data_IF_659153866606
#
_entry.id   IF_659153866606
#
_cell.length_a   1.000
_cell.length_b   1.000
_cell.length_c   1.000
_cell.angle_alpha   90.00
_cell.angle_beta   90.00
_cell.angle_gamma   90.00
#
_symmetry.space_group_name_H-M   'P 1'
#
loop_
_entity.id
_entity.type
_entity.pdbx_description
1 polymer ?
#
# COMPACT_ATOMS: atom_id res chain seq x y z
N UNK A 1 35.25 25.75 -9.85
CA UNK A 1 34.19 26.18 -10.16
C UNK A 1 33.14 25.39 -8.87
N UNK A 2 32.44 26.10 -7.46
CA UNK A 2 31.77 25.85 -6.82
C UNK A 2 30.32 25.18 -7.44
N UNK A 3 30.58 23.44 -7.50
CA UNK A 3 29.03 22.92 -7.43
C UNK A 3 28.49 22.67 -6.20
N UNK A 4 27.91 23.59 -5.61
CA UNK A 4 26.69 23.53 -4.91
C UNK A 4 25.44 22.73 -5.33
N UNK A 5 25.14 21.65 -4.61
CA UNK A 5 24.36 20.78 -5.60
C UNK A 5 23.50 20.69 -3.78
N UNK A 6 21.97 21.23 -4.57
CA UNK A 6 21.12 21.37 -3.42
C UNK A 6 20.31 20.15 -3.25
N UNK A 7 20.25 19.76 -2.06
CA UNK A 7 19.16 18.25 -1.78
C UNK A 7 18.13 19.16 -1.42
N UNK A 8 17.18 18.39 -2.24
CA UNK A 8 15.69 19.52 -2.09
C UNK A 8 14.80 17.99 -1.68
N UNK A 9 14.97 17.54 -1.17
CA UNK A 9 13.45 16.74 -0.28
C UNK A 9 11.84 17.34 -1.06
N UNK A 10 11.04 17.11 -1.52
CA UNK A 10 9.82 17.60 -2.45
C UNK A 10 8.94 18.47 -1.62
N UNK A 11 8.94 18.81 -0.16
CA UNK A 11 8.42 19.96 0.93
C UNK A 11 9.48 20.72 0.45
N UNK A 12 10.37 21.33 -0.12
CA UNK A 12 11.37 22.29 -0.49
C UNK A 12 11.20 22.32 -2.38
N UNK A 13 10.41 22.08 -2.64
CA UNK A 13 10.80 22.86 -4.66
C UNK A 13 10.83 24.21 -4.34
N UNK A 14 9.84 25.30 -3.66
CA UNK A 14 9.40 26.51 -3.71
C UNK A 14 10.99 27.07 -2.72
N UNK A 15 11.84 26.23 -2.21
CA UNK A 15 12.89 26.93 -1.70
C UNK A 15 13.74 26.31 -2.58
N UNK A 16 13.79 25.34 -3.38
CA UNK A 16 14.95 25.28 -4.62
C UNK A 16 14.53 25.71 -5.71
N UNK A 17 14.08 26.77 -5.96
CA UNK A 17 13.50 27.35 -7.26
C UNK A 17 14.03 28.74 -7.00
N UNK A 18 14.41 29.67 -6.05
CA UNK A 18 15.19 30.74 -5.77
C UNK A 18 16.21 30.62 -6.06
N UNK A 19 17.50 29.39 -5.61
CA UNK A 19 18.89 29.35 -5.66
C UNK A 19 19.13 29.13 -6.88
N UNK A 20 17.86 28.46 -7.91
CA UNK A 20 18.23 28.16 -9.14
C UNK A 20 17.29 29.52 -9.95
N UNK A 21 17.05 30.31 -9.44
CA UNK A 21 16.76 31.46 -10.44
C UNK A 21 17.88 32.65 -10.34
N UNK A 22 18.62 32.50 -8.93
CA UNK A 22 19.32 33.77 -8.11
C UNK A 22 20.42 33.40 -8.91
N UNK A 23 20.61 32.25 -7.95
CA UNK A 23 22.53 31.68 -8.12
C UNK A 23 23.11 30.89 -9.22
N UNK A 24 21.93 30.43 -10.57
CA UNK A 24 22.32 29.10 -11.14
C UNK A 24 22.68 27.90 -10.49
N UNK A 25 22.04 27.40 -9.45
CA UNK A 25 22.46 26.39 -8.77
C UNK A 25 21.67 25.48 -9.08
N UNK A 26 21.79 24.60 -9.73
CA UNK A 26 21.17 23.16 -9.97
C UNK A 26 20.91 22.30 -8.97
N UNK A 27 19.58 21.81 -8.80
CA UNK A 27 19.25 21.15 -7.82
C UNK A 27 18.62 19.45 -8.23
N UNK A 28 18.80 18.81 -7.44
CA UNK A 28 17.98 17.15 -7.41
C UNK A 28 16.31 17.68 -7.48
N UNK A 29 16.12 16.35 -8.05
CA UNK A 29 14.52 16.36 -8.99
C UNK A 29 13.99 15.09 -8.38
N UNK A 30 15.38 13.88 -8.03
CA UNK A 30 14.88 12.19 -7.72
C UNK A 30 14.91 12.90 -6.17
N UNK A 31 13.98 11.93 -5.33
CA UNK A 31 13.32 11.76 -4.33
C UNK A 31 14.15 9.98 -3.95
N UNK A 32 15.69 9.99 -2.68
CA UNK A 32 15.75 8.78 -2.74
C UNK A 32 15.37 7.71 -1.65
N UNK A 33 14.00 7.23 -2.17
CA UNK A 33 12.87 6.63 -1.52
C UNK A 33 12.61 5.03 -2.38
N UNK A 34 13.17 4.11 -1.87
CA UNK A 34 13.50 2.72 -2.58
C UNK A 34 15.12 3.00 -3.02
N UNK A 35 15.16 1.15 -3.58
CA UNK A 35 16.78 1.29 -4.44
C UNK A 35 17.01 1.56 -5.62
N UNK A 36 15.73 1.23 -6.68
CA UNK A 36 15.76 2.40 -7.84
C UNK A 36 15.80 4.17 -7.71
N UNK A 37 15.08 4.50 -7.05
CA UNK A 37 15.37 5.86 -6.85
C UNK A 37 16.41 6.67 -6.10
N UNK A 38 16.92 5.95 -5.21
CA UNK A 38 18.64 6.00 -5.14
C UNK A 38 19.56 5.82 -5.47
N UNK A 39 19.49 5.31 -6.72
CA UNK A 39 20.28 4.56 -7.71
C UNK A 39 20.11 6.28 -8.79
N UNK A 40 19.17 6.41 -9.11
CA UNK A 40 18.85 7.79 -9.81
C UNK A 40 18.76 8.81 -9.40
N UNK A 41 19.22 8.93 -7.82
CA UNK A 41 19.24 10.21 -7.43
C UNK A 41 20.64 10.35 -7.46
N UNK A 42 21.40 8.98 -7.40
CA UNK A 42 23.33 9.27 -6.76
C UNK A 42 23.65 9.82 -8.56
N UNK A 43 23.27 8.68 -9.23
CA UNK A 43 23.21 9.51 -10.83
C UNK A 43 23.22 10.70 -11.57
N UNK A 44 22.01 11.29 -10.70
CA UNK A 44 21.56 12.69 -11.08
C UNK A 44 23.01 13.52 -10.26
N UNK A 45 23.08 13.19 -8.93
CA UNK A 45 23.96 14.34 -8.34
C UNK A 45 25.79 14.04 -8.85
N UNK A 46 25.99 13.19 -9.19
CA UNK A 46 27.24 12.72 -9.85
C UNK A 46 27.57 13.79 -10.87
N UNK A 47 26.44 13.33 -11.95
CA UNK A 47 26.47 14.43 -13.16
C UNK A 47 26.35 16.07 -13.01
N UNK A 48 25.64 16.23 -12.12
CA UNK A 48 25.53 17.83 -11.51
C UNK A 48 26.91 17.71 -10.47
N UNK A 49 27.43 17.24 -10.03
CA UNK A 49 28.90 17.07 -10.08
C UNK A 49 30.32 16.97 -10.88
N UNK A 50 29.49 16.46 -11.93
CA UNK A 50 30.83 16.13 -12.62
C UNK A 50 31.68 14.69 -12.63
N UNK A 51 30.98 14.13 -11.97
CA UNK A 51 31.50 12.50 -10.70
C UNK A 51 31.31 11.24 -11.66
N UNK A 52 32.21 10.82 -11.92
CA UNK A 52 31.30 9.30 -12.14
C UNK A 52 30.94 8.19 -11.12
N UNK A 53 29.58 7.96 -11.10
CA UNK A 53 28.81 7.55 -9.57
C UNK A 53 29.58 6.03 -9.38
N UNK A 54 29.89 5.43 -8.12
CA UNK A 54 30.00 4.39 -8.07
C UNK A 54 28.99 3.70 -7.33
N UNK A 55 27.73 3.08 -8.02
CA UNK A 55 26.96 2.55 -7.60
C UNK A 55 27.09 1.27 -7.09
N UNK A 56 28.02 0.54 -7.62
CA UNK A 56 28.21 -0.87 -6.53
C UNK A 56 28.82 -0.92 -5.34
N UNK A 57 29.78 0.17 -4.83
CA UNK A 57 30.04 0.49 -3.68
C UNK A 57 29.00 0.88 -2.87
N UNK A 58 28.15 2.02 -3.19
CA UNK A 58 27.08 2.79 -2.46
C UNK A 58 25.95 1.39 -2.40
N UNK A 59 25.75 0.27 -3.33
CA UNK A 59 24.73 -0.43 -2.57
C UNK A 59 25.12 -1.23 -1.98
N UNK A 60 26.05 -1.60 -1.31
CA UNK A 60 27.23 -2.64 -0.75
C UNK A 60 26.08 -3.31 0.34
N UNK A 61 25.38 -2.20 1.35
CA UNK A 61 24.61 -2.42 2.30
C UNK A 61 22.89 -2.83 1.92
N UNK A 62 22.67 -2.54 0.62
CA UNK A 62 21.48 -3.24 0.62
C UNK A 62 21.03 -4.40 0.40
N UNK A 63 19.85 -4.93 1.72
CA UNK A 63 19.57 -5.88 1.15
C UNK A 63 18.08 -6.46 1.10
N UNK A 64 17.32 -5.23 0.97
CA UNK A 64 15.94 -5.39 0.97
C UNK A 64 15.56 -5.90 -0.53
N UNK A 65 16.69 -5.88 -1.63
CA UNK A 65 16.59 -6.38 -3.08
C UNK A 65 16.77 -8.06 -2.67
N UNK A 66 17.55 -8.85 -2.19
CA UNK A 66 17.50 -10.28 -1.89
C UNK A 66 16.16 -10.71 -1.05
N UNK A 67 15.89 -9.83 0.02
CA UNK A 67 14.78 -10.35 0.46
C UNK A 67 13.53 -10.03 0.03
N UNK A 68 13.40 -9.54 -1.14
CA UNK A 68 12.13 -8.80 -2.15
C UNK A 68 12.46 -10.50 -3.25
N UNK A 69 13.21 -10.59 -3.64
CA UNK A 69 13.52 -11.70 -4.61
C UNK A 69 13.66 -12.80 -3.75
N UNK A 70 13.57 -13.01 -2.70
CA UNK A 70 13.57 -14.62 -1.68
C UNK A 70 12.42 -15.52 -1.71
N UNK A 71 12.79 -16.77 -1.78
CA UNK A 71 11.07 -17.19 -1.65
C UNK A 71 10.51 -17.33 -1.15
N UNK A 72 10.69 -16.39 0.59
CA UNK A 72 9.91 -16.21 1.08
C UNK A 72 8.97 -15.23 1.22
N UNK A 73 9.13 -14.50 0.05
CA UNK A 73 8.57 -12.93 -0.69
C UNK A 73 7.69 -13.48 -1.64
N UNK A 74 7.51 -14.57 -2.03
CA UNK A 74 6.61 -14.90 -3.03
C UNK A 74 5.14 -14.71 -2.98
N UNK A 75 4.93 -14.83 -1.70
CA UNK A 75 3.16 -14.14 -1.49
C UNK A 75 2.99 -13.30 -1.18
N UNK A 76 4.03 -11.90 -1.28
CA UNK A 76 3.67 -10.59 -1.78
C UNK A 76 3.33 -10.32 -2.59
N UNK A 77 3.59 -11.04 -4.04
CA UNK A 77 3.81 -10.80 -5.46
C UNK A 77 2.13 -10.44 -5.38
N UNK A 78 1.28 -9.41 -6.27
CA UNK A 78 0.04 -9.12 -6.49
C UNK A 78 -0.64 -8.76 -5.40
N UNK A 79 -0.06 -9.02 -3.88
CA UNK A 79 -1.21 -8.43 -3.20
C UNK A 79 -1.30 -7.12 -3.27
N UNK A 80 -2.32 -6.69 -2.79
CA UNK A 80 -3.47 -5.38 -3.64
C UNK A 80 -2.83 -4.44 -2.09
N UNK A 81 -2.22 -3.63 -2.77
CA UNK A 81 -1.78 -2.04 -2.00
C UNK A 81 -2.93 -0.83 -2.07
N UNK A 82 -3.04 -0.26 -1.06
CA UNK A 82 -3.61 1.24 -1.21
C UNK A 82 -2.62 2.26 -0.55
N UNK A 83 -2.13 3.10 -0.86
CA UNK A 83 -1.40 3.92 -0.59
C UNK A 83 -2.10 5.70 -0.53
N UNK A 84 -1.10 6.37 0.43
CA UNK A 84 -1.62 7.68 0.63
C UNK A 84 -0.67 8.07 1.72
N UNK A 85 -1.04 9.94 1.51
CA UNK A 85 0.28 10.57 2.48
C UNK A 85 0.06 11.69 1.62
N UNK A 86 1.50 12.85 1.99
CA UNK A 86 2.03 13.51 1.17
C UNK A 86 2.66 12.97 -0.07
N UNK A 87 2.63 14.51 -1.20
CA UNK A 87 2.51 13.46 -2.76
C UNK A 87 4.03 13.09 -2.77
N UNK A 88 4.92 13.28 -1.98
CA UNK A 88 6.21 13.25 -2.25
C UNK A 88 6.51 11.51 -1.52
N UNK A 89 5.95 10.94 -0.42
CA UNK A 89 6.18 9.70 0.24
C UNK A 89 5.01 8.80 -0.48
N UNK A 90 3.71 9.25 -1.25
CA UNK A 90 2.81 8.35 -1.97
C UNK A 90 3.74 8.06 -3.34
N UNK A 91 3.77 9.24 -4.30
CA UNK A 91 4.13 8.44 -5.42
C UNK A 91 5.45 7.68 -5.30
N UNK A 92 6.52 7.66 -4.35
CA UNK A 92 7.42 7.02 -4.27
C UNK A 92 7.39 5.53 -3.77
N UNK A 93 6.31 5.75 -2.68
CA UNK A 93 5.96 4.56 -2.03
C UNK A 93 5.09 3.88 -3.14
N UNK A 94 4.70 4.19 -3.94
CA UNK A 94 3.58 3.64 -5.04
C UNK A 94 4.76 2.98 -6.17
N UNK A 95 5.93 3.32 -6.41
CA UNK A 95 6.62 3.11 -7.23
C UNK A 95 7.58 1.58 -6.58
N UNK A 96 7.64 1.88 -5.30
CA UNK A 96 8.09 1.10 -4.61
C UNK A 96 8.06 -0.18 -4.06
N UNK A 97 6.38 -0.37 -3.88
CA UNK A 97 5.61 -1.17 -3.73
C UNK A 97 5.81 -1.85 -5.00
N UNK A 98 5.10 -0.98 -6.60
CA UNK A 98 4.90 -2.37 -7.88
C UNK A 98 6.64 -2.34 -8.47
N UNK A 99 7.50 -1.78 -8.02
CA UNK A 99 8.79 -2.17 -8.81
C UNK A 99 9.70 -2.84 -8.07
N UNK A 100 9.53 -3.16 -6.99
CA UNK A 100 10.75 -3.41 -5.86
C UNK A 100 9.78 -4.72 -4.88
N UNK A 101 8.80 -4.43 -4.80
CA UNK A 101 7.84 -5.52 -3.66
C UNK A 101 7.08 -6.53 -4.49
N UNK A 102 7.12 -6.30 -5.49
CA UNK A 102 6.07 -6.68 -6.51
C UNK A 102 4.46 -6.56 -5.89
N UNK A 103 4.21 -6.07 -5.00
CA UNK A 103 2.57 -5.39 -4.88
C UNK A 103 2.03 -5.09 -5.94
N UNK A 104 0.03 -5.06 -6.06
CA UNK A 104 -0.24 -4.43 -6.91
C UNK A 104 -1.13 -3.08 -6.59
N UNK A 105 -0.86 -1.87 -6.50
CA UNK A 105 -1.11 -0.61 -6.81
C UNK A 105 -2.76 -0.85 -6.84
N UNK A 106 -3.48 -0.69 -6.08
CA UNK A 106 -4.90 -0.76 -6.55
C UNK A 106 -6.02 0.53 -5.90
N UNK A 107 -4.82 1.78 -5.68
CA UNK A 107 -5.48 3.35 -5.06
C UNK A 107 -3.86 3.49 -4.74
N UNK A 108 -3.83 5.27 -5.17
CA UNK A 108 -3.10 6.03 -4.31
C UNK A 108 -3.76 7.52 -4.65
N UNK A 109 -3.39 7.75 -3.83
CA UNK A 109 -3.80 9.18 -3.40
C UNK A 109 -2.73 9.97 -2.24
N UNK A 110 -3.19 11.54 -2.47
CA UNK A 110 -2.99 12.83 -1.43
C UNK A 110 -3.33 13.87 -1.35
N UNK A 111 -3.19 13.97 0.26
CA UNK A 111 -3.66 15.55 0.54
C UNK A 111 -3.08 16.52 0.10
N UNK A 112 -1.96 16.78 -0.27
CA UNK A 112 -0.97 17.44 -0.97
C UNK A 112 -1.61 18.52 -2.50
N UNK A 113 -2.78 19.08 -2.28
CA UNK A 113 -3.14 19.84 -3.51
C UNK A 113 -2.33 20.16 -4.30
N UNK A 114 -1.54 20.68 -4.20
CA UNK A 114 -0.05 21.79 -4.84
C UNK A 114 0.30 20.67 -5.78
N UNK A 115 0.85 19.24 -5.64
CA UNK A 115 1.48 18.20 -6.30
C UNK A 115 0.57 16.98 -7.09
N UNK A 116 -0.96 17.70 -7.46
CA UNK A 116 -1.91 17.14 -8.05
C UNK A 116 -1.95 16.66 -9.34
N UNK A 117 -1.03 17.22 -10.11
CA UNK A 117 -0.25 16.75 -11.28
C UNK A 117 0.40 15.54 -11.31
N UNK A 118 1.53 15.69 -10.82
CA UNK A 118 2.23 14.77 -10.46
C UNK A 118 1.68 13.71 -9.94
N UNK A 119 0.56 13.53 -8.70
CA UNK A 119 0.38 12.66 -8.19
C UNK A 119 -0.73 11.70 -9.25
N UNK A 120 -1.77 12.92 -10.15
CA UNK A 120 -2.58 11.56 -11.21
C UNK A 120 -1.62 11.45 -12.26
N UNK A 121 -0.65 11.99 -12.68
CA UNK A 121 0.78 11.22 -13.62
C UNK A 121 1.55 10.13 -13.18
N UNK A 122 1.48 10.16 -11.87
CA UNK A 122 1.54 8.69 -11.07
C UNK A 122 0.55 7.53 -10.75
N UNK A 123 -0.83 7.91 -11.08
CA UNK A 123 -1.58 7.18 -10.56
C UNK A 123 -1.98 6.21 -12.00
N UNK A 124 -2.10 6.97 -13.39
CA UNK A 124 -1.84 6.42 -14.26
C UNK A 124 -1.45 5.49 -14.67
N UNK A 125 0.24 5.24 -14.28
CA UNK A 125 1.14 4.31 -14.55
C UNK A 125 0.64 2.95 -13.90
N UNK A 126 -0.42 2.96 -12.87
CA UNK A 126 -0.82 1.80 -12.25
C UNK A 126 -2.17 1.50 -12.70
N UNK A 127 -2.82 2.41 -13.55
CA UNK A 127 -3.92 2.45 -13.96
C UNK A 127 -5.16 2.87 -13.02
N UNK A 128 -5.20 3.92 -12.09
CA UNK A 128 -5.98 4.01 -10.97
C UNK A 128 -6.15 5.09 -10.73
N UNK A 129 -7.56 5.52 -10.90
CA UNK A 129 -7.98 7.36 -10.43
C UNK A 129 -6.75 7.65 -9.07
N UNK A 130 -6.50 8.98 -8.86
CA UNK A 130 -5.62 9.41 -8.18
C UNK A 130 -6.84 10.30 -7.59
N UNK A 131 -6.78 10.09 -5.71
CA UNK A 131 -7.64 10.43 -5.07
C UNK A 131 -6.82 11.71 -4.44
N UNK A 132 -7.28 12.90 -4.38
CA UNK A 132 -6.96 14.31 -4.25
C UNK A 132 -7.52 14.69 -2.82
N UNK A 133 -7.54 14.69 -1.86
CA UNK A 133 -8.24 15.18 -0.95
C UNK A 133 -7.84 15.31 0.45
N UNK A 134 -8.37 15.98 1.42
CA UNK A 134 -7.95 16.04 2.40
C UNK A 134 -9.14 15.94 3.41
N UNK A 135 -9.96 15.02 2.89
CA UNK A 135 -11.35 14.41 3.74
C UNK A 135 -11.17 13.12 3.89
N UNK A 136 -10.98 12.79 5.23
CA UNK A 136 -10.70 11.11 5.72
C UNK A 136 -12.12 10.21 5.49
N UNK A 137 -12.78 10.88 5.26
CA UNK A 137 -14.37 10.16 5.22
C UNK A 137 -14.52 9.34 3.52
N UNK A 138 -13.72 10.43 2.53
CA UNK A 138 -13.07 10.20 0.97
C UNK A 138 -12.17 9.41 0.74
N UNK A 139 -10.89 9.10 1.98
CA UNK A 139 -10.00 8.53 1.77
C UNK A 139 -10.59 7.06 2.58
N UNK A 140 -11.22 7.04 3.23
CA UNK A 140 -11.88 5.24 3.92
C UNK A 140 -12.81 5.30 2.81
N UNK A 141 -13.86 5.98 2.25
CA UNK A 141 -14.53 5.01 1.22
C UNK A 141 -13.58 4.78 0.20
N UNK A 142 -12.84 5.03 -0.22
CA UNK A 142 -11.97 5.17 -1.62
C UNK A 142 -11.52 3.41 -0.65
N UNK A 143 -10.31 3.47 0.19
CA UNK A 143 -9.73 2.40 0.83
C UNK A 143 -11.26 1.18 1.20
N UNK A 144 -12.16 0.96 1.63
CA UNK A 144 -13.50 0.74 1.49
C UNK A 144 -13.17 0.04 0.15
N UNK A 145 -13.70 0.96 -1.13
CA UNK A 145 -13.83 0.64 -2.58
C UNK A 145 -13.43 0.19 -3.30
N UNK A 146 -11.91 -0.14 -2.52
CA UNK A 146 -10.44 -0.69 -3.45
C UNK A 146 -10.56 -2.43 -2.40
N UNK A 147 -10.77 -2.63 -1.48
CA UNK A 147 -10.40 -3.66 -0.76
C UNK A 147 -9.16 -4.06 -0.76
N UNK A 148 -8.05 -3.09 -0.36
CA UNK A 148 -6.74 -3.63 -0.79
C UNK A 148 -6.09 -4.48 0.86
N UNK A 149 -5.50 -5.36 0.42
CA UNK A 149 -5.07 -6.43 2.00
C UNK A 149 -3.52 -5.52 2.67
N UNK A 150 -3.24 -4.56 2.34
CA UNK A 150 -2.56 -3.43 3.00
C UNK A 150 -2.81 -2.08 2.83
N UNK A 151 -2.77 -1.37 3.69
CA UNK A 151 -2.56 0.10 3.79
C UNK A 151 -1.21 0.57 4.17
N UNK A 152 -1.05 1.57 3.19
CA UNK A 152 0.25 2.38 3.23
C UNK A 152 -0.45 3.81 3.47
N UNK A 153 -0.29 4.13 4.58
CA UNK A 153 -0.70 5.53 4.50
C UNK A 153 0.08 6.61 5.72
N UNK A 154 -1.00 7.57 6.49
CA UNK A 154 -0.69 8.10 7.58
C UNK A 154 -1.56 7.66 8.75
N UNK A 155 -0.99 8.12 10.08
CA UNK A 155 -1.39 8.00 11.28
C UNK A 155 -3.42 7.95 10.98
N UNK A 156 -3.77 8.62 10.24
CA UNK A 156 -5.48 8.43 9.78
C UNK A 156 -5.99 6.91 8.87
N UNK A 157 -4.95 6.57 8.33
CA UNK A 157 -5.10 5.63 7.46
C UNK A 157 -4.92 4.28 8.01
N UNK A 158 -4.13 4.51 9.34
CA UNK A 158 -4.15 3.58 10.27
C UNK A 158 -5.41 3.33 11.31
N UNK A 159 -5.98 4.05 11.88
CA UNK A 159 -7.58 4.20 12.09
C UNK A 159 -8.26 3.67 11.59
N UNK A 160 -8.12 4.18 9.71
CA UNK A 160 -9.35 3.54 9.35
C UNK A 160 -9.28 2.08 8.97
N UNK A 161 -7.75 1.76 8.62
CA UNK A 161 -7.61 0.18 8.46
C UNK A 161 -7.81 -0.46 9.92
N UNK A 162 -7.78 0.03 11.09
CA UNK A 162 -8.01 -0.50 11.74
C UNK A 162 -9.39 -1.08 12.37
N UNK A 163 -10.28 0.43 12.03
CA UNK A 163 -12.11 -0.62 11.74
C UNK A 163 -12.37 -1.19 10.87
N UNK A 164 -11.46 -1.33 9.39
CA UNK A 164 -11.65 -1.81 8.35
C UNK A 164 -10.78 -3.83 8.51
N UNK A 165 -10.10 -3.49 9.47
CA UNK A 165 -9.30 -5.30 9.93
C UNK A 165 -8.03 -5.27 9.18
N UNK A 166 -7.82 -4.45 8.79
CA UNK A 166 -6.61 -4.07 7.61
C UNK A 166 -5.38 -4.04 7.90
N UNK A 167 -4.16 -4.48 7.45
CA UNK A 167 -2.56 -4.68 7.81
C UNK A 167 -2.56 -3.19 7.51
N UNK A 168 -1.54 -2.26 8.30
CA UNK A 168 -1.12 -0.71 7.72
C UNK A 168 0.20 -0.54 8.23
N UNK A 169 1.48 0.15 7.26
CA UNK A 169 1.86 0.64 7.90
C UNK A 169 1.82 2.47 7.52
N UNK A 170 2.68 2.97 8.84
CA UNK A 170 2.44 4.53 8.40
C UNK A 170 4.19 5.14 7.66
N UNK A 171 3.64 5.47 6.18
CA UNK A 171 4.50 6.03 5.38
C UNK A 171 5.07 7.55 5.31
N UNK A 172 4.11 8.26 5.46
CA UNK A 172 4.12 10.17 5.37
C UNK A 172 3.87 10.42 6.56
N UNK A 173 4.06 11.60 7.10
CA UNK A 173 2.96 12.31 7.61
C UNK A 173 1.57 12.98 7.67
N UNK A 174 0.69 12.85 8.39
CA UNK A 174 0.90 13.30 10.08
C UNK A 174 1.01 11.62 10.97
N UNK A 175 2.11 11.67 11.60
CA UNK A 175 2.45 10.77 12.47
C UNK A 175 2.22 10.77 14.16
N UNK A 176 2.53 9.69 14.91
CA UNK A 176 2.28 10.27 16.33
C UNK A 176 3.96 9.62 16.26
N UNK A 177 4.87 9.81 17.56
CA UNK A 177 5.37 9.52 18.86
C UNK A 177 6.10 7.99 18.11
N UNK A 178 5.52 7.22 18.03
CA UNK A 178 6.53 5.84 17.70
C UNK A 178 6.91 6.29 16.43
N UNK A 179 6.44 6.75 15.32
CA UNK A 179 6.97 7.25 13.85
C UNK A 179 8.62 8.43 14.38
N UNK A 180 8.80 8.60 15.68
CA UNK A 180 10.17 9.11 15.79
C UNK A 180 10.97 7.99 16.36
N UNK A 181 11.62 6.72 15.85
CA UNK A 181 12.15 6.13 16.57
C UNK A 181 13.47 6.47 17.13
N UNK A 182 13.74 5.77 18.36
CA UNK A 182 15.32 6.20 18.86
C UNK A 182 16.48 5.78 17.93
N UNK A 183 15.68 4.59 17.20
CA UNK A 183 16.72 3.37 16.67
C UNK A 183 17.06 4.64 15.47
N UNK A 184 17.60 4.26 14.38
CA UNK A 184 18.32 4.47 13.48
C UNK A 184 17.26 3.53 12.08
N UNK A 185 16.12 4.87 11.55
CA UNK A 185 15.42 4.30 10.72
C UNK A 185 14.87 5.33 9.72
N UNK A 186 15.32 5.36 9.07
CA UNK A 186 15.51 6.40 7.61
C UNK A 186 14.44 5.77 6.86
N UNK A 187 14.12 6.44 5.94
CA UNK A 187 13.01 5.85 4.68
C UNK A 187 13.63 6.58 3.61
N UNK A 188 15.17 6.77 3.18
CA UNK A 188 16.02 7.41 2.45
C UNK A 188 17.00 6.44 2.57
N UNK A 189 17.70 6.11 0.83
CA UNK A 189 19.11 5.33 0.49
C UNK A 189 18.43 4.41 0.98
N UNK A 190 20.10 3.20 0.92
CA UNK A 190 20.16 1.78 0.67
C UNK A 190 19.12 1.07 2.19
N UNK A 191 19.78 1.98 3.43
CA UNK A 191 19.52 1.36 4.32
C UNK A 191 17.70 1.83 4.25
N UNK A 192 17.39 3.06 4.11
CA UNK A 192 15.72 3.54 4.41
C UNK A 192 15.05 2.16 3.67
N UNK A 193 15.51 1.72 2.17
CA UNK A 193 15.30 0.52 1.65
C UNK A 193 14.71 -0.91 2.22
N UNK A 194 15.80 -0.92 3.21
CA UNK A 194 15.74 -2.20 4.04
C UNK A 194 14.64 -2.17 5.12
N UNK A 195 14.81 -0.62 5.57
CA UNK A 195 13.57 0.13 6.58
C UNK A 195 12.16 -0.66 5.86
N UNK A 196 11.94 -0.19 5.31
CA UNK A 196 10.79 -0.20 4.10
C UNK A 196 9.92 -1.43 3.94
N UNK A 197 11.18 -2.30 3.25
CA UNK A 197 10.61 -3.83 3.51
C UNK A 197 10.27 -4.25 5.03
N UNK A 198 10.90 -3.95 5.96
CA UNK A 198 10.63 -4.71 7.45
C UNK A 198 9.13 -4.14 7.71
N UNK A 199 9.33 -2.60 7.67
CA UNK A 199 7.89 -2.03 8.52
C UNK A 199 6.82 -2.53 7.23
N UNK A 200 6.88 -2.34 5.97
CA UNK A 200 5.56 -2.95 4.71
C UNK A 200 4.97 -4.18 5.09
N UNK A 201 5.71 -4.81 5.30
CA UNK A 201 5.67 -6.32 5.23
C UNK A 201 5.40 -6.94 6.70
N UNK A 202 6.33 -6.33 7.62
CA UNK A 202 5.57 -6.70 9.22
C UNK A 202 3.75 -7.03 9.37
N UNK A 203 3.33 -6.03 9.04
CA UNK A 203 1.71 -5.99 8.98
C UNK A 203 0.70 -7.42 8.67
N UNK A 204 1.72 -7.81 7.51
CA UNK A 204 0.88 -9.19 6.40
C UNK A 204 1.16 -10.35 7.57
N UNK A 205 0.04 -11.11 6.78
CA UNK A 205 0.19 -12.39 7.26
C UNK A 205 1.13 -13.22 6.59
N UNK A 206 1.80 -13.88 7.55
CA UNK A 206 3.12 -14.72 7.27
C UNK A 206 2.60 -15.41 6.00
N UNK A 207 2.97 -16.10 5.17
CA UNK A 207 2.92 -17.32 4.31
C UNK A 207 2.55 -18.56 4.43
N UNK A 208 3.42 -19.38 5.50
CA UNK A 208 2.99 -20.14 6.37
C UNK A 208 1.66 -20.57 6.94
N UNK A 209 1.19 -18.87 7.50
CA UNK A 209 -0.19 -18.94 8.32
C UNK A 209 -1.23 -18.86 7.05
N UNK A 210 -1.01 -17.66 6.09
CA UNK A 210 -2.08 -17.77 5.32
C UNK A 210 -2.44 -18.68 4.56
N UNK A 211 -1.10 -20.17 3.99
CA UNK A 211 -1.57 -21.00 3.34
C UNK A 211 -2.14 -22.43 5.16
N UNK A 212 -1.87 -22.01 5.76
CA UNK A 212 -2.30 -22.87 6.71
C UNK A 212 -4.23 -22.12 7.62
N UNK A 213 -4.58 -21.02 7.35
CA UNK A 213 -5.61 -20.84 6.97
C UNK A 213 -7.05 -21.08 6.33
N UNK A 214 -6.03 -21.32 4.64
CA UNK A 214 -6.45 -22.03 3.80
C UNK A 214 -6.79 -22.99 3.53
N UNK A 215 -5.73 -24.43 4.30
CA UNK A 215 -6.11 -25.29 4.09
C UNK A 215 -7.08 -26.03 5.79
N UNK A 216 -6.82 -25.63 6.71
CA UNK A 216 -7.46 -25.66 8.10
C UNK A 216 -8.20 -25.00 8.56
N UNK A 217 -9.71 -24.76 7.91
CA UNK A 217 -10.87 -23.74 7.84
C UNK A 217 -11.42 -24.51 9.15
N UNK A 218 -11.57 -24.28 9.96
CA UNK A 218 -12.72 -24.27 11.13
C UNK A 218 -11.91 -24.79 12.70
N UNK A 219 -10.85 -24.65 12.23
CA UNK A 219 -10.06 -25.34 13.66
C UNK A 219 -9.95 -24.40 14.48
N UNK A 220 -10.34 -24.31 16.23
CA UNK A 220 -10.51 -23.50 16.90
C UNK A 220 -8.82 -22.48 17.36
N UNK A 221 -7.68 -23.28 17.14
CA UNK A 221 -6.71 -22.29 17.03
C UNK A 221 -6.54 -21.34 15.46
N UNK A 222 -6.71 -22.05 14.48
CA UNK A 222 -6.33 -21.70 13.19
C UNK A 222 -7.99 -20.95 12.07
N UNK A 223 -8.36 -19.53 13.22
CA UNK A 223 -9.94 -19.29 12.57
C UNK A 223 -9.69 -18.25 11.70
N UNK A 224 -10.02 -18.03 10.60
CA UNK A 224 -10.26 -16.90 9.46
C UNK A 224 -10.28 -15.12 10.29
N UNK A 225 -10.42 -14.97 11.44
CA UNK A 225 -10.51 -13.20 12.44
C UNK A 225 -9.20 -13.68 12.83
N UNK A 226 -8.64 -14.56 12.87
CA UNK A 226 -7.19 -14.69 13.28
C UNK A 226 -6.27 -13.76 12.99
N UNK A 227 -5.22 -13.06 13.84
CA UNK A 227 -4.78 -11.98 14.01
C UNK A 227 -3.07 -12.23 13.20
N UNK A 228 -2.21 -12.04 12.67
CA UNK A 228 -1.31 -12.48 12.44
C UNK A 228 -0.56 -12.88 13.63
N UNK A 229 -0.22 -14.18 13.29
CA UNK A 229 1.20 -14.67 14.69
C UNK A 229 1.63 -14.07 15.27
N UNK A 230 2.44 -13.54 14.24
CA UNK A 230 4.06 -12.81 14.95
C UNK A 230 3.00 -11.54 15.38
N UNK A 231 2.22 -10.72 15.40
CA UNK A 231 1.73 -9.79 16.09
C UNK A 231 1.04 -10.27 17.34
N UNK A 232 1.53 -10.35 18.29
CA UNK A 232 1.00 -10.30 19.84
C UNK A 232 -0.59 -10.03 19.89
N UNK A 233 -1.15 -11.25 20.70
CA UNK A 233 -3.02 -11.43 20.39
C UNK A 233 -3.34 -10.12 21.34
N UNK A 234 -3.59 -8.75 20.86
CA UNK A 234 -4.71 -7.89 21.17
C UNK A 234 -6.12 -8.49 21.10
N UNK A 235 -6.20 -8.30 22.85
CA UNK A 235 -8.01 -8.78 23.10
C UNK A 235 -9.33 -8.13 21.78
N UNK A 236 -9.52 -8.77 21.34
CA UNK A 236 -10.85 -8.59 20.27
C UNK A 236 -11.37 -7.55 21.12
N UNK A 237 -12.07 -6.25 20.30
CA UNK A 237 -13.18 -5.61 21.05
C UNK A 237 -14.51 -6.20 20.76
N UNK A 238 -15.38 -6.11 22.14
CA UNK A 238 -16.93 -6.50 22.14
C UNK A 238 -17.22 -6.57 21.40
N UNK A 239 -18.50 -7.60 20.67
CA UNK A 239 -19.33 -6.62 19.39
C UNK A 239 -20.42 -5.72 19.53
N UNK A 240 -20.28 -4.93 19.01
CA UNK A 240 -21.10 -3.91 19.09
C UNK A 240 -22.70 -4.45 17.89
N UNK A 241 -23.76 -4.06 19.00
CA UNK A 241 -25.03 -4.32 18.42
C UNK A 241 -25.07 -3.66 16.94
N UNK A 242 -25.86 -4.75 15.80
CA UNK A 242 -26.02 -4.33 14.63
C UNK A 242 -27.51 -3.06 15.02
N UNK A 243 -26.51 -1.99 13.90
CA UNK A 243 -27.61 -1.06 13.60
C UNK A 243 -28.58 -1.63 12.38
N UNK A 244 -29.49 -1.64 12.03
CA UNK A 244 -30.25 -1.97 10.77
C UNK A 244 -30.63 -0.88 10.22
N UNK A 245 -29.83 -0.67 9.21
CA UNK A 245 -30.42 0.49 8.17
C UNK A 245 -31.71 0.32 7.48
N UNK A 246 -32.34 0.53 6.64
CA UNK A 246 -33.40 0.55 5.82
C UNK A 246 -32.90 -0.12 4.32
N UNK A 247 -33.68 -1.18 3.67
CA UNK A 247 -33.25 -1.82 2.59
C UNK A 247 -33.58 -1.34 1.17
N UNK A 248 -32.77 -0.49 0.22
CA UNK A 248 -32.33 -0.33 -0.97
C UNK A 248 -31.55 -1.44 -1.46
N UNK A 249 -32.14 -2.87 -1.40
CA UNK A 249 -31.01 -4.04 -1.42
C UNK A 249 -30.13 -4.21 -2.86
N UNK A 250 -28.60 -4.61 -3.04
CA UNK A 250 -28.28 -5.26 -3.94
C UNK A 250 -29.03 -7.07 -4.04
N UNK A 251 -28.48 -7.87 -5.00
CA UNK A 251 -29.19 -9.12 -4.92
C UNK A 251 -28.93 -9.95 -4.04
N UNK A 252 -30.04 -10.61 -3.58
CA UNK A 252 -30.14 -11.54 -2.53
C UNK A 252 -29.08 -12.18 -2.23
N UNK A 253 -28.71 -13.02 -1.66
CA UNK A 253 -27.25 -13.70 -1.14
C UNK A 253 -28.01 -15.41 -1.04
N UNK A 254 -27.96 -16.29 -1.30
CA UNK A 254 -28.39 -17.74 -0.45
C UNK A 254 -27.67 -18.29 0.35
N UNK A 255 -28.41 -19.13 1.32
CA UNK A 255 -27.49 -19.49 2.50
C UNK A 255 -26.24 -20.48 2.50
N UNK A 256 -26.13 -20.85 1.13
CA UNK A 256 -25.06 -21.65 0.90
C UNK A 256 -23.99 -20.71 0.27
N UNK A 257 -24.69 -19.92 -0.43
CA UNK A 257 -23.41 -19.17 -1.72
C UNK A 257 -22.95 -17.97 -0.07
N UNK A 258 -23.78 -17.57 0.97
CA UNK A 258 -22.90 -17.07 1.95
C UNK A 258 -21.92 -17.88 2.41
N UNK A 259 -22.27 -19.01 2.95
CA UNK A 259 -21.31 -20.31 3.65
C UNK A 259 -19.57 -20.45 2.92
N UNK A 260 -20.49 -20.68 1.27
CA UNK A 260 -19.29 -20.88 0.60
C UNK A 260 -18.32 -18.66 0.45
N UNK A 261 -18.88 -17.93 0.66
CA UNK A 261 -17.89 -16.94 0.44
C UNK A 261 -17.61 -16.56 1.96
N UNK A 262 -17.64 -17.34 2.74
CA UNK A 262 -16.99 -17.36 4.06
C UNK A 262 -16.09 -17.94 4.34
N UNK A 263 -15.91 -19.19 3.43
CA UNK A 263 -14.59 -20.16 3.00
C UNK A 263 -13.44 -19.28 2.58
N UNK A 264 -13.89 -17.88 1.85
CA UNK A 264 -12.58 -17.36 1.20
C UNK A 264 -12.08 -16.42 2.52
N UNK A 265 -10.64 -16.42 2.52
CA UNK A 265 -9.55 -15.96 3.37
C UNK A 265 -10.41 -14.29 3.64
N UNK A 266 -10.29 -13.71 4.69
CA UNK A 266 -10.71 -12.14 4.92
C UNK A 266 -10.78 -11.58 4.29
N UNK A 267 -8.80 -11.16 4.21
CA UNK A 267 -8.43 -10.16 3.46
C UNK A 267 -8.66 -10.39 2.01
N UNK A 268 -9.64 -11.29 1.19
CA UNK A 268 -9.71 -11.31 -0.19
C UNK A 268 -11.21 -11.27 -0.31
N UNK A 269 -12.12 -11.99 0.99
CA UNK A 269 -13.34 -12.16 0.88
C UNK A 269 -14.34 -10.63 0.66
N UNK A 270 -13.56 -9.62 0.94
CA UNK A 270 -14.49 -8.23 0.42
C UNK A 270 -14.62 -8.04 -1.26
N UNK A 271 -13.54 -8.42 -1.12
CA UNK A 271 -13.17 -8.44 -3.16
C UNK A 271 -14.19 -9.90 -4.05
N UNK A 272 -14.05 -10.98 -3.29
CA UNK A 272 -14.69 -12.07 -3.77
C UNK A 272 -16.38 -11.68 -3.70
N UNK A 273 -16.59 -11.21 -2.95
CA UNK A 273 -18.32 -10.71 -2.25
C UNK A 273 -18.48 -9.83 -3.35
N UNK A 274 -18.03 -8.56 -3.76
CA UNK A 274 -17.94 -7.38 -4.87
C UNK A 274 -17.62 -7.77 -5.95
N UNK A 275 -16.91 -8.61 -6.35
CA UNK A 275 -16.84 -9.32 -7.30
C UNK A 275 -18.19 -10.09 -8.20
N UNK A 276 -18.71 -11.08 -7.35
CA UNK A 276 -19.64 -11.99 -7.18
C UNK A 276 -20.83 -10.91 -6.91
N UNK A 277 -21.65 -9.78 -6.19
CA UNK A 277 -22.37 -8.60 -6.64
C UNK A 277 -22.24 -8.17 -7.97
N UNK A 278 -21.46 -7.19 -8.49
CA UNK A 278 -20.88 -7.07 -9.85
C UNK A 278 -21.83 -8.05 -11.15
N UNK A 279 -20.55 -9.00 -10.50
CA UNK A 279 -21.23 -10.04 -11.71
C UNK A 279 -22.89 -10.30 -11.91
N UNK A 280 -23.60 -10.18 -10.91
CA UNK A 280 -24.59 -10.66 -10.97
C UNK A 280 -25.66 -9.99 -11.23
N UNK A 281 -25.54 -8.19 -11.23
CA UNK A 281 -25.66 -7.04 -11.46
C UNK A 281 -25.54 -7.14 -12.95
N UNK A 282 -24.55 -7.53 -13.71
CA UNK A 282 -24.19 -7.64 -14.90
C UNK A 282 -25.46 -8.50 -15.61
N UNK A 283 -25.16 -9.40 -15.04
CA UNK A 283 -26.53 -10.14 -16.19
C UNK A 283 -27.58 -10.51 -15.40
N UNK A 284 -28.56 -9.06 -14.58
CA UNK A 284 -29.53 -8.90 -14.01
C UNK A 284 -30.01 -10.40 -13.26
N UNK A 285 -29.19 -10.25 -12.30
CA UNK A 285 -29.69 -12.00 -11.43
C UNK A 285 -29.72 -11.18 -10.31
N UNK A 286 -30.98 -11.56 -9.95
CA UNK A 286 -31.99 -11.07 -8.67
C UNK A 286 -31.35 -11.89 -7.28
N UNK A 287 -30.66 -13.44 -7.38
CA UNK A 287 -30.66 -13.75 -5.85
C UNK A 287 -28.95 -14.64 -6.47
N UNK A 288 -27.93 -14.23 -5.70
CA UNK A 288 -26.82 -14.83 -5.79
C UNK A 288 -26.89 -16.02 -5.11
N UNK A 289 -26.41 -17.11 -6.01
CA UNK A 289 -26.40 -18.74 -5.82
C UNK A 289 -24.97 -19.06 -5.89
N UNK A 290 -24.80 -20.23 -5.26
CA UNK A 290 -23.11 -20.92 -5.46
C UNK A 290 -22.62 -20.74 -6.63
N UNK A 291 -23.51 -20.94 -7.96
CA UNK A 291 -23.01 -21.19 -9.07
C UNK A 291 -22.40 -19.92 -9.97
N UNK A 292 -23.41 -18.57 -8.97
CA UNK A 292 -22.83 -17.33 -9.51
C UNK A 292 -21.66 -16.93 -8.77
N UNK A 293 -21.17 -17.30 -7.48
CA UNK A 293 -20.16 -17.61 -6.77
C UNK A 293 -18.91 -17.92 -7.63
N UNK A 294 -19.25 -18.88 -8.43
CA UNK A 294 -17.87 -19.88 -9.11
C UNK A 294 -17.96 -19.51 -10.30
N UNK A 295 -19.12 -18.49 -11.39
CA UNK A 295 -18.97 -18.03 -11.88
C UNK A 295 -18.19 -17.06 -12.19
N UNK A 296 -18.58 -15.78 -11.30
CA UNK A 296 -17.96 -14.61 -10.89
C UNK A 296 -16.70 -14.83 -10.85
N UNK A 297 -16.13 -15.80 -9.68
CA UNK A 297 -14.60 -16.05 -10.08
C UNK A 297 -14.08 -16.46 -10.71
N UNK A 298 -14.33 -17.52 -11.92
CA UNK A 298 -14.57 -17.85 -13.09
C UNK A 298 -13.72 -16.34 -14.61
N UNK A 299 -15.18 -15.94 -13.80
CA UNK A 299 -14.63 -14.09 -14.81
C UNK A 299 -13.75 -13.20 -14.48
N UNK A 300 -13.23 -13.13 -12.89
CA UNK A 300 -12.66 -12.00 -12.68
C UNK A 300 -11.11 -12.82 -12.23
N UNK A 301 -11.04 -14.05 -12.85
CA UNK A 301 -9.42 -14.58 -13.00
C UNK A 301 -8.77 -14.66 -13.58
N UNK A 302 -9.35 -14.19 -15.29
CA UNK A 302 -8.35 -14.26 -16.33
C UNK A 302 -7.90 -12.05 -16.05
#
# INVERSE_FOLDING_TARGET
>A
MNSRVAFTPRGTVLVAGWPRVRFSQAATKTVPLGVKATREFIAEVSALAGLTPDLAAAAADSRSTWYAQSVDANYLTGKRVFVFGDASHAIAAARVAAEEFGFQVVGLGSYSREFGRELRAAAALYGVEALITDDYLEVEAAITAAAPELVLGTQMERHIAKRLGLPCAVISAPVHVQDFPARHAPQMGFEGANVLFDTWVHPLMMGLEEHLLGMFRGDFEFHEDAAPSHLGRAAAPAPSAPIELPATGPAAWTADAEQELRKIPFFVRAKARRNTEAYALSLALPLITLETLYDAKAHFSK
#
